data_IF_568941401339
#
_entry.id   IF_568941401339
#
_cell.length_a   1.000
_cell.length_b   1.000
_cell.length_c   1.000
_cell.angle_alpha   90.00
_cell.angle_beta   90.00
_cell.angle_gamma   90.00
#
_symmetry.space_group_name_H-M   'P 1'
#
loop_
_entity.id
_entity.type
_entity.pdbx_description
1 polymer ?
#
# COMPACT_ATOMS: atom_id res chain seq x y z
N UNK A 1 4.21 52.89 -49.59
CA UNK A 1 3.71 51.59 -49.20
C UNK A 1 4.23 50.40 -49.14
N UNK A 2 5.50 49.98 -49.02
CA UNK A 2 6.31 48.89 -48.52
C UNK A 2 6.75 48.75 -47.22
N UNK A 3 6.39 49.87 -46.59
CA UNK A 3 6.84 49.52 -45.36
C UNK A 3 5.68 49.56 -44.15
N UNK A 4 4.39 49.67 -44.43
CA UNK A 4 3.25 49.63 -44.35
C UNK A 4 3.35 48.13 -44.46
N UNK A 5 3.39 47.37 -45.32
CA UNK A 5 2.64 45.57 -45.62
C UNK A 5 4.14 44.72 -43.97
N UNK A 6 5.01 45.64 -44.09
CA UNK A 6 5.99 44.87 -43.09
C UNK A 6 5.86 44.96 -41.61
N UNK A 7 5.32 46.38 -41.42
CA UNK A 7 4.72 46.31 -40.02
C UNK A 7 3.45 45.36 -39.52
N UNK A 8 2.51 45.17 -41.01
CA UNK A 8 1.40 44.49 -40.48
C UNK A 8 1.43 43.17 -40.43
N UNK A 9 2.89 42.51 -40.79
CA UNK A 9 3.20 40.92 -41.13
C UNK A 9 3.92 41.14 -39.51
N UNK A 10 4.57 41.81 -38.92
CA UNK A 10 5.22 42.14 -38.02
C UNK A 10 3.74 41.84 -36.59
N UNK A 11 2.69 42.62 -37.15
CA UNK A 11 1.71 42.62 -35.95
C UNK A 11 0.80 41.54 -36.09
N UNK A 12 0.72 40.98 -36.99
CA UNK A 12 0.27 39.25 -37.00
C UNK A 12 0.98 37.98 -36.58
N UNK A 13 2.37 38.49 -36.49
CA UNK A 13 3.06 37.51 -35.66
C UNK A 13 3.77 37.42 -34.72
N UNK A 14 3.29 38.58 -33.84
CA UNK A 14 2.99 38.62 -32.07
C UNK A 14 1.81 38.14 -32.14
N UNK A 15 0.80 38.61 -32.42
CA UNK A 15 -0.55 37.89 -31.87
C UNK A 15 -0.83 36.71 -32.19
N UNK A 16 0.09 36.17 -32.34
CA UNK A 16 0.03 34.21 -32.91
C UNK A 16 0.72 34.11 -32.05
N UNK A 17 1.50 34.43 -31.75
CA UNK A 17 2.72 33.83 -30.61
C UNK A 17 2.35 34.05 -28.92
N UNK A 18 1.25 34.99 -28.99
CA UNK A 18 0.63 35.55 -27.55
C UNK A 18 -0.85 34.10 -27.16
N UNK A 19 -1.83 34.06 -28.37
CA UNK A 19 -2.30 32.59 -27.92
C UNK A 19 -2.07 31.23 -27.84
N UNK A 20 -0.74 30.91 -27.37
CA UNK A 20 -0.26 29.63 -27.57
C UNK A 20 0.00 29.42 -25.65
N UNK A 21 0.20 30.61 -24.70
CA UNK A 21 0.21 30.23 -23.47
C UNK A 21 -1.19 30.47 -22.73
N UNK A 22 -1.09 28.85 -22.50
CA UNK A 22 -2.24 28.27 -21.32
C UNK A 22 -3.66 28.02 -21.86
N UNK A 23 -3.24 26.98 -22.39
CA UNK A 23 -4.74 25.54 -22.06
C UNK A 23 -3.51 25.08 -21.22
N UNK A 24 -3.36 25.15 -20.04
CA UNK A 24 -2.63 24.08 -19.28
C UNK A 24 -4.27 23.30 -18.84
N UNK A 25 -4.43 22.43 -19.60
CA UNK A 25 -4.62 20.92 -19.27
C UNK A 25 -4.83 20.91 -17.75
N UNK A 26 -6.47 21.13 -17.74
CA UNK A 26 -7.58 20.60 -16.62
C UNK A 26 -7.63 18.86 -16.57
N UNK A 27 -7.26 18.42 -17.11
CA UNK A 27 -7.30 17.15 -16.83
C UNK A 27 -7.03 16.57 -16.26
N UNK A 28 -5.50 16.76 -16.01
CA UNK A 28 -4.74 16.24 -15.34
C UNK A 28 -5.16 16.60 -13.27
N UNK A 29 -5.31 18.10 -13.23
CA UNK A 29 -5.30 18.27 -11.70
C UNK A 29 -6.81 17.31 -11.19
N UNK A 30 -8.05 17.54 -11.81
CA UNK A 30 -9.01 16.96 -11.64
C UNK A 30 -8.67 15.19 -11.86
N UNK A 31 -7.92 14.98 -12.61
CA UNK A 31 -7.43 13.63 -12.54
C UNK A 31 -6.02 12.84 -11.02
N UNK A 32 -5.66 13.99 -11.34
CA UNK A 32 -4.48 14.13 -9.55
C UNK A 32 -5.37 14.22 -8.52
N UNK A 33 -6.38 15.09 -8.65
CA UNK A 33 -7.25 15.32 -7.39
C UNK A 33 -8.02 13.98 -6.96
N UNK A 34 -8.60 13.58 -7.90
CA UNK A 34 -9.10 11.98 -7.72
C UNK A 34 -8.06 11.14 -7.22
N UNK A 35 -7.11 10.99 -7.57
CA UNK A 35 -6.20 9.50 -7.52
C UNK A 35 -5.53 10.09 -5.86
N UNK A 36 -5.42 11.38 -5.49
CA UNK A 36 -4.69 12.11 -3.86
C UNK A 36 -6.12 11.67 -3.31
N UNK A 37 -7.24 11.93 -3.55
CA UNK A 37 -8.47 12.16 -2.42
C UNK A 37 -8.50 10.12 -2.41
N UNK A 38 -8.41 9.15 -3.87
CA UNK A 38 -8.24 7.99 -3.49
C UNK A 38 -7.29 7.06 -2.31
N UNK A 39 -5.94 7.93 -2.34
CA UNK A 39 -4.81 7.80 -1.59
C UNK A 39 -5.12 8.05 -0.26
N UNK A 40 -5.21 9.06 -0.16
CA UNK A 40 -5.95 9.48 1.17
C UNK A 40 -6.87 8.64 1.86
N UNK A 41 -8.12 8.14 1.03
CA UNK A 41 -9.16 7.82 1.62
C UNK A 41 -9.02 6.29 2.22
N UNK A 42 -7.71 5.62 0.98
CA UNK A 42 -6.86 4.01 1.68
C UNK A 42 -6.07 4.53 2.84
N UNK A 43 -5.32 5.50 2.56
CA UNK A 43 -4.59 5.76 4.13
C UNK A 43 -5.51 5.95 5.26
N UNK A 44 -6.73 6.14 5.36
CA UNK A 44 -7.91 6.74 6.22
C UNK A 44 -8.22 4.95 6.66
N UNK A 45 -8.35 4.85 5.72
CA UNK A 45 -9.33 2.86 5.94
C UNK A 45 -7.84 2.16 6.74
N UNK A 46 -6.74 2.02 6.22
CA UNK A 46 -5.35 0.95 6.73
C UNK A 46 -5.11 1.84 8.43
N UNK A 47 -5.51 3.37 8.73
CA UNK A 47 -5.74 3.82 10.11
C UNK A 47 -6.81 3.37 10.97
N UNK A 48 -8.06 3.38 10.04
CA UNK A 48 -9.00 2.89 11.18
C UNK A 48 -9.32 0.99 11.31
N UNK A 49 -8.58 0.47 10.44
CA UNK A 49 -8.39 -0.47 10.65
C UNK A 49 -7.67 -1.17 11.69
N UNK A 50 -6.39 -0.33 11.94
CA UNK A 50 -5.31 -0.92 13.01
C UNK A 50 -5.96 -0.29 14.03
N UNK A 51 -6.78 0.71 14.28
CA UNK A 51 -7.59 0.78 15.55
C UNK A 51 -8.55 0.26 15.85
N UNK A 52 -9.02 -0.45 14.73
CA UNK A 52 -10.52 -1.57 15.45
C UNK A 52 -9.62 -2.58 15.80
N UNK A 53 -8.90 -3.50 14.88
CA UNK A 53 -7.88 -4.18 15.42
C UNK A 53 -7.32 -4.68 16.94
N UNK A 54 -7.18 -2.94 17.40
CA UNK A 54 -6.47 -2.51 18.93
C UNK A 54 -7.39 -2.74 19.67
N UNK A 55 -8.70 -2.77 19.82
CA UNK A 55 -9.76 -2.75 20.60
C UNK A 55 -9.80 -4.73 20.59
N UNK A 56 -10.08 -5.01 19.26
CA UNK A 56 -9.98 -6.19 19.83
C UNK A 56 -9.02 -7.15 20.29
N UNK A 57 -7.45 -7.01 20.22
CA UNK A 57 -6.64 -7.20 21.40
C UNK A 57 -7.26 -6.58 22.64
N UNK A 58 -7.19 -5.65 22.86
CA UNK A 58 -7.85 -5.40 24.11
C UNK A 58 -8.72 -5.88 25.06
N UNK A 59 -9.97 -6.71 23.94
CA UNK A 59 -10.94 -7.36 24.27
C UNK A 59 -10.39 -9.16 24.70
N UNK A 60 -9.56 -9.11 23.44
CA UNK A 60 -9.01 -10.39 23.38
C UNK A 60 -7.67 -10.67 23.26
N UNK A 61 -6.74 -10.14 24.27
CA UNK A 61 -5.19 -10.34 23.80
C UNK A 61 -4.34 -12.12 23.52
N UNK A 62 -5.39 -12.79 23.33
CA UNK A 62 -4.65 -14.26 22.73
C UNK A 62 -5.59 -15.01 21.47
N UNK A 63 -5.78 -13.36 20.70
CA UNK A 63 -6.71 -13.52 19.52
C UNK A 63 -5.63 -13.70 18.54
N UNK A 64 -4.99 -14.43 17.55
CA UNK A 64 -3.95 -14.68 16.93
C UNK A 64 -4.43 -14.03 15.67
N UNK A 65 -5.71 -14.71 15.14
CA UNK A 65 -5.90 -13.73 14.15
C UNK A 65 -6.36 -12.36 14.49
N UNK A 66 -6.64 -11.52 15.35
CA UNK A 66 -6.84 -10.45 15.20
C UNK A 66 -4.93 -9.62 15.37
N UNK A 67 -4.05 -10.34 16.33
CA UNK A 67 -2.71 -9.65 15.90
C UNK A 67 -2.33 -9.93 14.31
N UNK A 68 -2.65 -11.13 14.01
CA UNK A 68 -2.22 -11.20 11.98
C UNK A 68 -3.36 -10.16 11.43
N UNK A 69 -4.23 -10.05 11.30
CA UNK A 69 -4.53 -8.57 11.08
C UNK A 69 -4.40 -7.40 10.98
N UNK A 70 -3.90 -7.32 12.12
CA UNK A 70 -3.53 -6.18 12.48
C UNK A 70 -1.66 -6.04 11.84
N UNK A 71 -1.02 -6.93 11.84
CA UNK A 71 0.22 -7.34 10.83
C UNK A 71 -0.20 -7.00 9.52
N UNK A 72 -0.73 -7.61 8.96
CA UNK A 72 -1.39 -7.11 7.46
C UNK A 72 -1.51 -6.13 7.35
N UNK A 73 -2.50 -4.69 8.13
CA UNK A 73 -2.74 -3.45 7.56
C UNK A 73 -1.27 -2.92 8.00
N UNK A 74 -0.66 -2.93 9.18
CA UNK A 74 0.72 -2.58 9.12
C UNK A 74 1.95 -2.74 7.97
N UNK A 75 1.64 -3.84 7.79
CA UNK A 75 2.70 -4.18 6.50
C UNK A 75 2.15 -3.50 5.29
N UNK A 76 0.59 -3.22 4.78
CA UNK A 76 0.24 -2.15 3.88
C UNK A 76 0.69 -0.53 4.27
N UNK A 77 0.84 -0.19 5.15
CA UNK A 77 0.92 1.09 5.69
C UNK A 77 2.42 1.10 5.70
N UNK A 78 3.16 0.35 5.34
CA UNK A 78 4.83 0.35 5.56
C UNK A 78 5.68 -0.23 6.82
N UNK A 79 4.72 -0.35 7.99
CA UNK A 79 5.43 -0.56 8.47
C UNK A 79 5.62 -2.27 9.07
N UNK A 80 6.92 -2.42 8.25
CA UNK A 80 7.03 -3.98 7.94
C UNK A 80 7.67 -4.57 9.53
N UNK A 81 8.50 -3.59 10.08
CA UNK A 81 8.67 -3.75 11.36
C UNK A 81 7.67 -4.19 12.31
N UNK A 82 7.00 -3.19 12.90
CA UNK A 82 5.40 -3.59 13.72
C UNK A 82 4.79 -4.78 13.12
N UNK A 83 4.71 -4.92 11.78
CA UNK A 83 4.03 -6.25 10.91
C UNK A 83 4.92 -7.56 11.45
N UNK A 84 6.38 -7.81 11.57
CA UNK A 84 7.18 -9.01 11.88
C UNK A 84 6.55 -8.89 13.37
N UNK A 85 6.67 -7.96 14.38
CA UNK A 85 6.18 -8.20 16.32
C UNK A 85 4.86 -8.81 15.86
N UNK A 86 4.01 -8.57 15.27
CA UNK A 86 2.14 -8.36 15.33
C UNK A 86 2.22 -10.12 14.32
N UNK A 87 2.82 -10.37 13.63
CA UNK A 87 3.08 -11.88 12.70
C UNK A 87 3.31 -12.86 14.02
N UNK A 88 4.75 -12.21 14.48
CA UNK A 88 5.05 -13.04 16.05
C UNK A 88 4.52 -13.19 16.66
N UNK A 89 3.61 -12.12 17.07
CA UNK A 89 2.73 -12.77 18.40
C UNK A 89 1.77 -13.83 18.42
N UNK A 90 0.95 -13.33 16.61
CA UNK A 90 0.03 -14.52 16.33
C UNK A 90 0.80 -16.26 16.36
N UNK A 91 1.75 -15.88 15.66
CA UNK A 91 2.72 -17.54 15.54
C UNK A 91 2.90 -18.13 17.04
N UNK A 92 3.12 -17.11 18.08
CA UNK A 92 3.35 -17.69 19.28
C UNK A 92 1.78 -18.15 20.28
N UNK A 93 1.03 -17.36 20.10
CA UNK A 93 -0.72 -17.66 19.79
C UNK A 93 -1.10 -19.27 19.99
N UNK A 94 -0.92 -19.02 18.24
CA UNK A 94 -0.90 -20.20 16.69
C UNK A 94 -0.27 -20.68 16.08
N UNK A 95 0.52 -21.47 16.69
CA UNK A 95 2.23 -21.73 16.08
C UNK A 95 1.50 -22.22 14.51
N UNK A 96 0.03 -22.68 14.44
CA UNK A 96 -0.31 -23.72 13.41
C UNK A 96 -1.15 -22.29 12.17
N UNK A 97 -1.18 -21.36 12.64
CA UNK A 97 -1.44 -20.03 11.17
C UNK A 97 -0.98 -20.02 10.16
N UNK A 98 -1.29 -20.28 9.40
CA UNK A 98 -0.52 -20.46 7.73
C UNK A 98 -0.60 -18.40 8.02
N UNK A 99 -1.50 -18.08 7.98
CA UNK A 99 -1.26 -16.70 7.34
C UNK A 99 -0.39 -15.54 8.61
N UNK A 100 0.17 -16.35 9.77
CA UNK A 100 0.55 -15.66 9.89
C UNK A 100 2.34 -16.08 9.88
N UNK A 101 2.43 -16.83 9.24
CA UNK A 101 3.83 -17.59 8.88
C UNK A 101 4.07 -16.69 7.57
N UNK A 102 2.80 -16.95 6.73
CA UNK A 102 3.31 -16.34 5.19
C UNK A 102 2.90 -14.88 5.59
N UNK A 103 2.37 -13.99 6.42
CA UNK A 103 2.59 -12.52 6.27
C UNK A 103 3.56 -11.86 6.92
N UNK A 104 4.83 -12.84 7.81
CA UNK A 104 5.86 -12.77 8.91
C UNK A 104 6.99 -12.32 7.72
N UNK A 105 6.71 -14.03 6.87
CA UNK A 105 7.82 -14.46 5.39
C UNK A 105 7.84 -13.19 4.90
N UNK A 106 6.76 -12.44 3.92
CA UNK A 106 6.32 -11.54 3.42
C UNK A 106 7.19 -9.80 3.75
N UNK A 107 6.85 -9.73 5.42
CA UNK A 107 7.80 -8.71 5.58
C UNK A 107 9.24 -8.66 6.26
N UNK A 108 9.50 -9.73 6.72
CA UNK A 108 10.87 -10.07 6.50
C UNK A 108 11.76 -10.22 5.33
N UNK A 109 11.15 -10.45 3.98
CA UNK A 109 11.64 -10.26 2.92
C UNK A 109 11.65 -8.98 2.59
N UNK A 110 10.57 -8.03 2.50
CA UNK A 110 11.05 -6.75 2.61
C UNK A 110 12.28 -5.83 3.64
N UNK A 111 12.26 -6.31 4.78
CA UNK A 111 13.30 -6.18 5.62
C UNK A 111 14.77 -6.46 5.04
N UNK A 112 14.79 -7.38 4.27
CA UNK A 112 16.02 -8.59 3.81
C UNK A 112 16.43 -9.39 4.96
N UNK A 113 15.90 -9.72 5.43
CA UNK A 113 15.63 -10.93 6.16
C UNK A 113 15.54 -12.24 5.28
N UNK A 114 15.88 -12.59 4.48
CA UNK A 114 15.44 -13.73 3.10
C UNK A 114 15.61 -14.95 4.14
N UNK A 115 16.67 -15.61 4.55
CA UNK A 115 16.79 -16.47 5.63
C UNK A 115 15.60 -16.84 6.47
N UNK A 116 15.31 -15.88 6.99
CA UNK A 116 14.26 -15.55 8.08
C UNK A 116 12.40 -15.75 6.92
N UNK A 117 12.55 -15.07 5.93
CA UNK A 117 11.56 -15.34 5.35
C UNK A 117 11.34 -16.58 4.75
N UNK A 118 12.72 -17.52 3.88
CA UNK A 118 12.53 -18.75 3.45
C UNK A 118 12.24 -19.72 4.59
N UNK A 119 12.36 -19.50 5.65
CA UNK A 119 11.99 -20.30 7.25
C UNK A 119 10.56 -20.36 7.22
N UNK A 120 9.78 -18.73 7.21
CA UNK A 120 8.62 -18.71 7.59
C UNK A 120 7.89 -19.48 6.59
N UNK A 121 8.05 -19.06 4.82
CA UNK A 121 7.55 -20.09 3.96
C UNK A 121 7.28 -21.24 4.01
N UNK A 122 8.61 -21.48 4.15
CA UNK A 122 8.57 -23.43 4.47
C UNK A 122 8.20 -23.63 5.45
N UNK A 123 7.45 -23.56 6.47
CA UNK A 123 6.72 -23.16 8.11
C UNK A 123 5.55 -23.27 6.94
N UNK A 124 4.83 -22.10 6.99
CA UNK A 124 3.45 -21.79 6.03
C UNK A 124 2.74 -23.01 4.65
N UNK A 125 4.14 -23.93 4.01
CA UNK A 125 3.74 -24.58 3.14
C UNK A 125 3.61 -26.10 3.88
N UNK A 126 4.21 -26.07 4.98
CA UNK A 126 4.16 -27.68 5.95
C UNK A 126 3.44 -27.62 6.28
N UNK A 127 2.66 -26.30 6.72
CA UNK A 127 1.51 -26.49 7.72
C UNK A 127 -0.16 -26.53 6.55
N UNK A 128 0.08 -26.02 5.18
CA UNK A 128 -1.19 -26.15 4.30
C UNK A 128 -0.96 -27.48 3.63
N UNK A 129 0.00 -28.48 3.58
CA UNK A 129 0.01 -29.89 3.31
C UNK A 129 -0.81 -30.70 4.21
N UNK A 130 -0.27 -30.20 5.31
CA UNK A 130 -0.95 -31.13 6.73
C UNK A 130 -2.02 -30.97 6.57
N UNK A 131 -3.31 -29.41 6.84
CA UNK A 131 -4.20 -29.40 7.18
C UNK A 131 -5.09 -29.74 5.90
N UNK A 132 -4.42 -30.45 4.77
CA UNK A 132 -5.15 -30.97 3.29
C UNK A 132 -4.79 -32.80 3.61
N UNK A 133 -4.05 -33.00 4.70
CA UNK A 133 -3.89 -34.39 5.10
C UNK A 133 -4.77 -34.57 6.27
N UNK A 134 -5.04 -34.28 7.18
CA UNK A 134 -5.78 -34.30 8.08
C UNK A 134 -7.30 -34.62 7.86
N UNK A 135 -8.32 -34.38 7.14
CA UNK A 135 -9.51 -34.82 6.98
C UNK A 135 -9.92 -36.06 6.36
N UNK A 136 -9.67 -37.44 6.78
CA UNK A 136 -9.96 -38.16 6.42
C UNK A 136 -10.56 -39.40 7.60
#
# INVERSE_FOLDING_TARGET
MKHLCRLFIFFCFVIMTAGISSCGNNQNDAQKAVLENGSKLGAAIVDSSIAQWNKEIALNPKSAQAYSGRGAFKYAKGDKQGAIEDFTKAIQIDPNSITAHSGRGAARFTVGDITGAIGDFINAARLSFFSRSGNG
#
